data_IF_221534993481
#
_entry.id   IF_221534993481
#
_cell.length_a   1.000
_cell.length_b   1.000
_cell.length_c   1.000
_cell.angle_alpha   90.00
_cell.angle_beta   90.00
_cell.angle_gamma   90.00
#
_symmetry.space_group_name_H-M   'P 1'
#
loop_
_entity.id
_entity.type
_entity.pdbx_description
1 polymer ?
#
# COMPACT_ATOMS: atom_id res chain seq x y z
N UNK A 1 -22.94 -7.89 9.80
CA UNK A 1 -22.01 -7.50 10.79
C UNK A 1 -20.74 -8.38 11.15
N UNK A 2 -21.04 -9.79 11.03
CA UNK A 2 -20.00 -10.61 11.85
C UNK A 2 -18.97 -10.96 11.24
N UNK A 3 -18.77 -9.51 9.98
CA UNK A 3 -17.39 -9.73 9.11
C UNK A 3 -16.39 -8.42 8.74
N UNK A 4 -17.49 -7.44 9.30
CA UNK A 4 -17.01 -5.93 9.17
C UNK A 4 -15.92 -5.73 10.80
N UNK A 5 -16.85 -5.67 11.50
CA UNK A 5 -16.50 -5.48 13.31
C UNK A 5 -15.01 -5.94 13.03
N UNK A 6 -14.76 -7.40 13.04
CA UNK A 6 -13.67 -8.20 12.81
C UNK A 6 -12.44 -7.63 12.10
N UNK A 7 -13.15 -7.31 11.17
CA UNK A 7 -11.81 -6.66 10.25
C UNK A 7 -11.37 -5.50 9.91
N UNK A 8 -12.51 -4.46 10.82
CA UNK A 8 -11.65 -2.61 11.67
C UNK A 8 -10.57 -2.91 12.86
N UNK A 9 -10.96 -4.49 13.94
CA UNK A 9 -10.20 -4.67 15.09
C UNK A 9 -9.11 -5.36 14.14
N UNK A 10 -9.00 -6.49 13.18
CA UNK A 10 -7.67 -6.71 13.11
C UNK A 10 -6.79 -5.42 12.18
N UNK A 11 -7.32 -4.65 11.29
CA UNK A 11 -6.77 -3.72 10.63
C UNK A 11 -6.48 -2.66 11.60
N UNK A 12 -7.23 -2.08 12.86
CA UNK A 12 -6.73 -1.36 13.99
C UNK A 12 -5.49 -2.13 15.07
N UNK A 13 -5.43 -3.27 14.93
CA UNK A 13 -4.07 -4.12 15.98
C UNK A 13 -3.39 -4.58 15.28
N UNK A 14 -3.41 -4.83 14.10
CA UNK A 14 -2.16 -4.88 12.78
C UNK A 14 -1.26 -4.27 12.59
N UNK A 15 0.27 -4.72 12.98
CA UNK A 15 1.46 -4.11 13.23
C UNK A 15 1.99 -3.90 11.67
N UNK A 16 1.49 -4.68 10.68
CA UNK A 16 1.77 -4.32 9.01
C UNK A 16 0.97 -3.14 8.55
N UNK A 17 -0.12 -2.89 9.00
CA UNK A 17 -0.72 -1.36 8.88
C UNK A 17 0.04 -0.36 9.25
N UNK A 18 0.67 0.26 8.26
CA UNK A 18 1.10 1.62 8.58
C UNK A 18 0.32 2.86 9.14
N UNK A 19 -1.10 2.94 8.44
CA UNK A 19 -1.28 4.23 8.58
C UNK A 19 -3.10 3.40 7.74
N UNK A 20 -3.99 4.12 8.39
CA UNK A 20 -5.69 4.10 7.66
C UNK A 20 -6.41 4.38 8.13
N UNK A 21 -7.90 4.00 7.76
CA UNK A 21 -9.08 4.30 8.52
C UNK A 21 -10.04 4.17 7.14
N UNK A 22 -11.43 4.61 7.83
CA UNK A 22 -12.68 4.56 7.10
C UNK A 22 -12.19 6.40 6.04
N UNK A 23 -12.86 6.57 4.96
CA UNK A 23 -13.23 8.11 4.23
C UNK A 23 -14.74 7.99 5.05
N UNK A 24 -14.30 9.50 5.02
CA UNK A 24 -15.61 10.57 6.09
C UNK A 24 -16.68 10.30 5.40
N UNK A 25 -18.02 9.34 5.88
CA UNK A 25 -19.04 9.14 5.19
C UNK A 25 -19.43 8.53 3.59
N UNK A 26 -18.30 7.70 3.68
CA UNK A 26 -17.87 6.67 2.58
C UNK A 26 -18.42 5.20 2.88
N UNK A 27 -18.40 4.36 1.98
CA UNK A 27 -18.57 2.91 2.84
C UNK A 27 -17.57 2.27 1.69
N UNK A 28 -16.48 2.82 2.36
CA UNK A 28 -15.10 2.06 2.14
C UNK A 28 -13.73 2.09 3.11
N UNK A 29 -12.82 1.61 2.81
CA UNK A 29 -11.50 1.88 4.18
C UNK A 29 -10.32 2.15 3.09
N UNK A 30 -9.51 2.63 3.20
CA UNK A 30 -7.72 3.02 2.92
C UNK A 30 -7.20 3.13 4.33
N UNK A 31 -5.69 1.81 3.61
CA UNK A 31 -4.91 1.71 4.69
C UNK A 31 -3.74 1.91 3.79
N UNK A 32 -2.67 1.69 4.48
CA UNK A 32 -1.37 1.38 3.74
C UNK A 32 -0.77 0.14 4.51
N UNK A 33 -0.26 -0.70 4.38
CA UNK A 33 0.43 -2.35 4.72
C UNK A 33 1.81 -2.19 4.39
N UNK A 34 2.75 -2.55 4.51
CA UNK A 34 4.01 -3.13 4.88
C UNK A 34 3.72 -4.28 4.33
N UNK A 35 4.63 -4.77 3.37
CA UNK A 35 4.43 -6.59 2.60
C UNK A 35 6.12 -6.32 2.11
N UNK A 36 6.16 -7.84 1.87
CA UNK A 36 7.61 -8.12 1.26
C UNK A 36 7.27 -8.26 -0.13
N UNK A 37 6.16 -8.82 -0.55
CA UNK A 37 6.00 -8.75 -1.97
C UNK A 37 4.69 -8.40 -2.31
N UNK A 38 4.26 -8.30 -3.33
CA UNK A 38 2.42 -8.30 -3.81
C UNK A 38 1.89 -9.64 -3.40
N UNK A 39 2.98 -10.68 -3.52
CA UNK A 39 2.05 -12.46 -3.18
C UNK A 39 1.65 -12.11 -1.48
N UNK A 40 2.65 -11.80 -0.78
CA UNK A 40 2.54 -11.25 0.97
C UNK A 40 1.19 -10.17 1.15
N UNK A 41 0.93 -8.98 0.35
CA UNK A 41 0.20 -8.00 0.21
C UNK A 41 -1.15 -8.82 -0.64
N UNK A 42 -1.31 -9.09 -1.27
CA UNK A 42 -2.76 -10.08 -1.63
C UNK A 42 -3.24 -10.90 -0.52
N UNK A 43 -2.29 -11.96 -0.10
CA UNK A 43 -2.16 -12.85 1.21
C UNK A 43 -3.03 -12.36 2.66
N UNK A 44 -2.43 -11.26 2.61
CA UNK A 44 -2.64 -10.20 3.91
C UNK A 44 -4.49 -9.69 3.73
N UNK A 45 -4.23 -9.60 2.33
CA UNK A 45 -5.78 -8.66 2.45
C UNK A 45 -6.63 -9.74 1.97
N UNK A 46 -6.64 -11.07 1.27
CA UNK A 46 -7.39 -12.34 1.72
C UNK A 46 -8.00 -12.79 3.09
N UNK A 47 -7.11 -12.79 3.33
CA UNK A 47 -7.67 -12.93 5.04
C UNK A 47 -8.19 -12.55 5.86
N UNK A 48 -8.56 -11.43 5.75
CA UNK A 48 -9.52 -10.28 6.11
C UNK A 48 -11.11 -10.79 6.19
N UNK A 49 -11.54 -10.96 7.06
CA UNK A 49 -12.71 -11.52 6.97
C UNK A 49 -13.80 -10.39 6.40
N UNK A 50 -13.86 -9.38 5.86
CA UNK A 50 -14.87 -8.65 4.70
C UNK A 50 -14.01 -8.78 3.37
N UNK A 51 -12.75 -10.01 3.00
CA UNK A 51 -12.46 -9.92 1.52
C UNK A 51 -13.55 -10.14 0.81
N UNK A 52 -14.31 -10.92 0.92
CA UNK A 52 -15.48 -11.19 -0.19
C UNK A 52 -16.69 -10.07 -0.17
N UNK A 53 -16.44 -9.54 0.76
CA UNK A 53 -17.94 -8.16 0.59
C UNK A 53 -17.94 -7.11 -0.39
N UNK A 54 -16.42 -6.96 -0.52
CA UNK A 54 -15.97 -5.62 -1.30
C UNK A 54 -15.08 -5.88 -2.43
N UNK A 55 -15.10 -4.69 -3.19
CA UNK A 55 -14.04 -5.00 -4.33
C UNK A 55 -12.78 -4.01 -3.78
N UNK A 56 -12.07 -5.01 -4.08
CA UNK A 56 -10.43 -4.06 -3.29
C UNK A 56 -9.63 -3.71 -4.55
N UNK A 57 -8.87 -2.70 -3.87
CA UNK A 57 -7.71 -2.20 -4.91
C UNK A 57 -6.27 -1.92 -4.51
N UNK A 58 -5.45 -2.68 -4.64
CA UNK A 58 -4.05 -2.64 -4.27
C UNK A 58 -3.09 -1.77 -5.54
N UNK A 59 -2.27 -0.59 -4.81
CA UNK A 59 -1.49 -0.04 -5.16
C UNK A 59 -0.06 -0.07 -4.80
N UNK A 60 1.07 -1.11 -5.53
CA UNK A 60 2.12 -1.02 -5.11
C UNK A 60 2.77 0.64 -4.94
N UNK A 61 3.65 0.78 -4.03
CA UNK A 61 4.09 2.15 -3.68
C UNK A 61 5.92 1.62 -3.64
N UNK A 62 6.60 2.43 -4.65
CA UNK A 62 7.67 2.48 -4.89
C UNK A 62 8.49 3.19 -3.03
N UNK A 63 9.60 2.86 -2.87
CA UNK A 63 10.68 3.70 -1.69
C UNK A 63 10.91 5.16 -1.85
N UNK A 64 10.82 6.24 -1.76
CA UNK A 64 11.49 7.69 -1.90
C UNK A 64 12.74 7.18 -2.37
N UNK A 65 13.61 6.48 -1.53
CA UNK A 65 14.88 6.12 -1.89
C UNK A 65 15.26 5.51 -2.48
N UNK A 66 14.55 4.66 -3.02
CA UNK A 66 14.59 3.75 -4.20
C UNK A 66 14.43 4.11 -5.91
N UNK A 67 13.21 5.39 -5.09
CA UNK A 67 13.13 6.38 -6.80
C UNK A 67 14.05 7.18 -7.09
N UNK A 68 14.79 7.81 -5.76
CA UNK A 68 15.55 9.15 -5.40
C UNK A 68 16.99 8.08 -6.41
N UNK A 69 17.20 7.25 -6.08
CA UNK A 69 18.58 6.46 -6.78
C UNK A 69 18.67 6.58 -8.14
N UNK A 70 17.45 6.10 -8.83
CA UNK A 70 16.98 5.91 -10.54
C UNK A 70 17.01 7.74 -11.11
N UNK A 71 16.23 8.57 -10.00
CA UNK A 71 16.35 10.09 -10.32
C UNK A 71 17.75 10.44 -10.54
N UNK A 72 18.75 10.60 -9.48
CA UNK A 72 19.40 10.60 -9.56
C UNK A 72 20.68 10.24 -10.45
N UNK A 73 20.50 8.87 -11.57
CA UNK A 73 21.47 8.10 -12.36
C UNK A 73 20.69 8.90 -13.39
N UNK A 74 19.29 9.21 -13.93
CA UNK A 74 19.22 9.98 -14.83
C UNK A 74 19.56 11.42 -15.18
N UNK A 75 19.71 12.06 -13.84
CA UNK A 75 19.94 13.66 -13.87
C UNK A 75 21.30 13.48 -14.06
N UNK A 76 22.17 12.54 -13.71
CA UNK A 76 23.77 12.36 -14.06
C UNK A 76 23.92 12.31 -15.54
N UNK A 77 23.40 10.89 -16.23
CA UNK A 77 23.15 10.81 -17.48
C UNK A 77 23.05 12.15 -18.46
N UNK A 78 21.95 13.01 -17.99
CA UNK A 78 21.37 14.48 -18.78
C UNK A 78 22.74 15.29 -18.63
N UNK A 79 23.01 15.53 -17.62
CA UNK A 79 24.15 16.48 -17.30
C UNK A 79 25.29 16.11 -18.37
N UNK A 80 25.82 14.76 -18.95
CA UNK A 80 26.77 14.09 -19.73
C UNK A 80 26.94 14.92 -21.01
N UNK A 81 25.58 14.31 -21.22
CA UNK A 81 24.71 14.88 -22.79
C UNK A 81 24.65 16.20 -23.03
N UNK A 82 24.71 16.86 -21.85
CA UNK A 82 24.36 18.51 -21.99
C UNK A 82 25.97 19.57 -22.71
N UNK A 83 27.30 18.46 -22.02
CA UNK A 83 28.18 18.46 -21.77
C UNK A 83 29.60 18.19 -23.40
N UNK A 84 28.87 17.55 -24.00
CA UNK A 84 29.27 17.44 -25.20
C UNK A 84 28.93 18.12 -26.55
#
# INVERSE_FOLDING_TARGET
ENHVIPTLDELGSSKSVLAGGLPVGERALAFIIQAESNAAADAMIRQLPMWSLITWEVKPLQSFAARAAIERGTVEHLKGMLAE
#
